data_IF_604239859988
#
_entry.id   IF_604239859988
#
_cell.length_a   1.000
_cell.length_b   1.000
_cell.length_c   1.000
_cell.angle_alpha   90.00
_cell.angle_beta   90.00
_cell.angle_gamma   90.00
#
_symmetry.space_group_name_H-M   'P 1'
#
loop_
_entity.id
_entity.type
_entity.pdbx_description
1 polymer ?
#
# COMPACT_ATOMS: atom_id res chain seq x y z
N UNK A 1 18.58 13.99 17.70
CA UNK A 1 17.18 12.99 17.91
C UNK A 1 15.79 13.85 17.34
N UNK A 2 15.64 14.86 18.00
CA UNK A 2 14.52 15.45 16.98
C UNK A 2 13.92 15.41 15.68
N UNK A 3 15.20 15.64 14.60
CA UNK A 3 14.41 15.25 13.27
C UNK A 3 13.95 14.04 12.94
N UNK A 4 14.73 12.46 13.76
CA UNK A 4 14.19 11.29 13.77
C UNK A 4 13.03 11.14 14.25
N UNK A 5 12.36 12.08 15.05
CA UNK A 5 11.19 11.58 15.62
C UNK A 5 10.11 12.58 14.49
N UNK A 6 10.53 13.90 14.19
CA UNK A 6 9.78 14.41 12.86
C UNK A 6 9.75 13.70 12.06
N UNK A 7 11.01 12.75 11.17
CA UNK A 7 11.29 12.16 10.02
C UNK A 7 9.67 10.84 10.22
N UNK A 8 10.07 9.95 11.45
CA UNK A 8 9.17 9.26 11.74
C UNK A 8 7.53 9.42 11.58
N UNK A 9 7.11 10.73 12.33
CA UNK A 9 5.95 11.06 12.57
C UNK A 9 5.52 11.39 11.43
N UNK A 10 6.08 12.17 10.31
CA UNK A 10 5.79 12.33 8.67
C UNK A 10 5.76 11.53 7.88
N UNK A 11 6.81 10.00 8.18
CA UNK A 11 6.23 8.45 7.06
C UNK A 11 5.02 8.04 7.87
N UNK A 12 4.56 8.46 8.73
CA UNK A 12 3.69 7.66 9.25
C UNK A 12 2.47 8.35 9.12
N UNK A 13 2.43 9.95 9.28
CA UNK A 13 1.30 10.55 8.67
C UNK A 13 0.76 10.87 7.09
N UNK A 14 2.18 10.23 5.95
CA UNK A 14 1.49 10.01 4.71
C UNK A 14 1.70 8.64 4.35
N UNK A 15 2.13 7.58 4.80
CA UNK A 15 1.85 6.53 3.92
C UNK A 15 1.20 5.64 4.88
N UNK A 16 0.53 5.49 6.19
CA UNK A 16 -0.55 5.28 6.87
C UNK A 16 -2.13 5.76 7.05
N UNK A 17 -2.45 4.98 6.57
CA UNK A 17 -4.23 5.21 6.89
C UNK A 17 -4.93 5.77 8.45
N UNK A 18 -3.83 5.21 9.24
CA UNK A 18 -4.23 5.10 10.73
C UNK A 18 -3.24 6.91 10.83
N UNK A 19 -3.88 7.09 11.90
CA UNK A 19 -4.12 8.60 12.79
C UNK A 19 -3.00 8.72 13.02
N UNK A 20 -2.62 9.29 12.82
CA UNK A 20 -1.28 9.88 13.05
C UNK A 20 -1.12 10.92 14.73
N UNK A 21 -0.50 9.99 15.91
CA UNK A 21 -0.58 10.42 17.05
C UNK A 21 -0.24 11.77 17.24
N UNK A 22 1.18 12.67 16.54
CA UNK A 22 1.33 13.79 16.10
C UNK A 22 2.07 13.89 14.84
N UNK A 23 0.94 14.73 14.05
CA UNK A 23 1.04 15.80 13.03
C UNK A 23 2.20 16.62 13.25
N UNK A 24 3.44 16.33 12.95
CA UNK A 24 4.28 17.39 12.91
C UNK A 24 5.13 17.24 11.02
N UNK A 25 5.70 18.35 11.17
CA UNK A 25 6.22 18.44 9.39
C UNK A 25 7.20 19.52 9.45
N UNK A 26 8.64 19.26 9.28
CA UNK A 26 9.58 19.89 9.37
C UNK A 26 10.57 19.32 7.93
N UNK A 27 10.94 20.28 7.04
CA UNK A 27 11.35 20.40 5.48
C UNK A 27 12.52 20.08 6.01
N UNK A 28 13.46 20.22 7.20
CA UNK A 28 14.66 19.29 7.60
C UNK A 28 14.76 18.27 7.97
N UNK A 29 13.29 17.71 8.39
CA UNK A 29 13.48 16.56 8.44
C UNK A 29 13.22 15.52 7.26
N UNK A 30 12.99 16.13 5.81
CA UNK A 30 12.10 15.52 4.75
C UNK A 30 12.91 13.94 4.47
N UNK A 31 14.33 14.58 4.69
CA UNK A 31 15.33 13.50 3.94
C UNK A 31 15.32 11.95 5.57
N UNK A 32 14.72 12.40 6.41
CA UNK A 32 14.78 11.43 7.38
C UNK A 32 13.61 10.44 7.56
N UNK A 33 12.64 11.12 6.80
CA UNK A 33 11.27 10.59 6.48
C UNK A 33 11.29 9.24 5.93
N UNK A 34 12.41 9.36 4.58
CA UNK A 34 12.75 8.43 3.58
C UNK A 34 13.32 7.42 4.17
N UNK A 35 14.30 7.77 5.11
CA UNK A 35 14.99 6.82 5.86
C UNK A 35 14.27 6.20 7.03
N UNK A 36 13.01 6.84 7.52
CA UNK A 36 12.14 6.06 8.54
C UNK A 36 11.06 5.05 7.70
N UNK A 37 10.71 5.14 6.79
CA UNK A 37 10.18 4.11 5.51
C UNK A 37 10.33 2.91 6.34
N UNK A 38 11.22 1.93 6.27
CA UNK A 38 11.24 0.70 6.98
C UNK A 38 10.74 0.72 7.92
N UNK A 39 10.44 1.35 9.07
CA UNK A 39 9.96 1.41 10.68
C UNK A 39 8.53 1.20 10.09
N UNK A 40 7.81 1.86 9.05
CA UNK A 40 6.48 2.43 8.84
C UNK A 40 6.05 0.56 8.02
N UNK A 41 7.04 0.41 7.09
CA UNK A 41 6.74 -1.18 6.94
C UNK A 41 6.84 -2.30 7.85
N UNK A 42 7.53 -2.03 8.94
CA UNK A 42 7.29 -2.55 9.69
C UNK A 42 6.09 -3.00 10.75
N UNK A 43 5.65 -1.62 11.10
CA UNK A 43 4.00 -1.07 11.36
C UNK A 43 3.14 -1.96 10.42
N UNK A 44 2.93 -2.07 9.21
CA UNK A 44 2.29 -2.51 8.17
C UNK A 44 2.39 -4.01 8.31
N UNK A 45 3.83 -4.54 8.33
CA UNK A 45 3.83 -6.10 8.62
C UNK A 45 3.56 -6.56 9.55
N UNK A 46 4.00 -5.77 10.49
CA UNK A 46 2.87 -6.29 12.08
C UNK A 46 1.35 -6.34 12.24
N UNK A 47 0.81 -5.50 11.76
CA UNK A 47 -0.66 -5.80 11.21
C UNK A 47 -1.12 -6.38 10.72
N UNK A 48 -0.52 -6.58 9.30
CA UNK A 48 -0.78 -8.20 8.72
C UNK A 48 -0.71 -9.16 9.03
N UNK A 49 0.82 -9.40 10.13
CA UNK A 49 0.85 -11.06 10.60
C UNK A 49 -0.11 -10.95 11.73
N UNK A 50 -0.08 -10.00 12.15
CA UNK A 50 -1.46 -9.87 13.32
C UNK A 50 -2.65 -10.46 12.36
N UNK A 51 -3.18 -9.70 11.39
CA UNK A 51 -4.46 -10.41 10.73
C UNK A 51 -4.47 -11.37 10.04
N UNK A 52 -3.27 -12.15 9.63
CA UNK A 52 -3.23 -13.33 9.43
C UNK A 52 -3.23 -13.77 10.57
N UNK A 53 -2.64 -14.47 11.55
CA UNK A 53 -2.91 -14.92 12.72
C UNK A 53 -4.44 -14.74 13.49
N UNK A 54 -5.01 -14.00 13.40
CA UNK A 54 -6.54 -14.00 13.85
C UNK A 54 -7.63 -14.93 12.42
N UNK A 55 -6.93 -15.01 11.35
CA UNK A 55 -7.97 -15.75 10.17
C UNK A 55 -7.35 -16.70 9.99
N UNK A 56 -6.41 -17.12 10.63
CA UNK A 56 -5.41 -18.45 10.12
C UNK A 56 -6.15 -19.62 10.35
N UNK A 57 -7.74 -20.12 11.24
CA UNK A 57 -8.06 -21.01 11.42
C UNK A 57 -9.72 -20.50 10.60
N UNK A 58 -9.67 -19.73 9.21
CA UNK A 58 -10.87 -19.44 8.67
C UNK A 58 -10.83 -20.48 7.42
N UNK A 59 -11.62 -20.41 6.14
CA UNK A 59 -11.55 -21.23 4.96
C UNK A 59 -10.64 -20.41 4.34
N UNK A 60 -9.86 -21.09 3.73
CA UNK A 60 -8.47 -20.23 2.12
C UNK A 60 -8.90 -19.22 1.48
N UNK A 61 -10.21 -19.40 1.31
CA UNK A 61 -10.97 -18.21 0.34
C UNK A 61 -11.05 -16.74 1.10
N UNK A 62 -11.57 -16.65 2.25
CA UNK A 62 -11.55 -15.85 3.23
C UNK A 62 -10.01 -15.28 3.71
N UNK A 63 -8.74 -16.48 4.30
CA UNK A 63 -8.05 -15.71 4.61
C UNK A 63 -7.24 -15.32 3.28
N UNK A 64 -6.70 -15.70 2.54
CA UNK A 64 -6.48 -15.08 0.86
C UNK A 64 -7.21 -13.69 0.91
N UNK A 65 -8.52 -13.30 1.12
CA UNK A 65 -8.91 -12.39 0.63
C UNK A 65 -8.56 -11.15 1.86
N UNK A 66 -8.54 -11.59 3.11
CA UNK A 66 -8.03 -10.63 4.47
C UNK A 66 -6.34 -10.41 4.59
N UNK A 67 -5.21 -11.50 4.07
CA UNK A 67 -4.21 -10.91 3.47
C UNK A 67 -4.11 -10.48 2.24
N UNK A 68 -4.65 -10.09 1.09
CA UNK A 68 -4.71 -9.13 0.11
C UNK A 68 -5.06 -8.08 0.56
N UNK A 69 -6.37 -7.73 1.45
CA UNK A 69 -6.62 -6.01 1.57
C UNK A 69 -5.94 -5.44 2.83
N UNK A 70 -5.49 -6.26 3.85
CA UNK A 70 -4.65 -5.66 4.84
C UNK A 70 -3.80 -4.37 4.38
N UNK A 71 -3.14 -5.32 3.80
CA UNK A 71 -1.59 -4.06 3.67
C UNK A 71 -2.35 -2.81 2.73
N UNK A 72 -3.62 -2.78 1.79
CA UNK A 72 -4.28 -1.99 1.07
C UNK A 72 -4.82 -0.53 2.47
N UNK A 73 -5.74 -1.38 2.75
CA UNK A 73 -6.28 -0.71 3.93
C UNK A 73 -5.68 0.10 5.01
N UNK A 74 -4.46 -1.15 5.49
CA UNK A 74 -3.86 -0.17 6.40
C UNK A 74 -2.63 1.25 5.43
N UNK A 75 -2.52 1.04 4.54
CA UNK A 75 -1.95 2.29 3.88
C UNK A 75 -3.43 3.54 3.39
N UNK A 76 -4.04 2.88 3.29
CA UNK A 76 -5.56 3.88 2.93
C UNK A 76 -5.54 3.77 1.31
N UNK A 77 -5.01 2.66 0.92
CA UNK A 77 -5.07 2.46 -0.93
C UNK A 77 -3.71 3.60 -1.81
N UNK A 78 -3.73 4.43 -1.13
CA UNK A 78 -2.26 5.39 -2.19
C UNK A 78 -1.48 4.45 -2.76
N UNK A 79 -1.11 3.27 -2.58
CA UNK A 79 -0.44 2.83 -3.67
C UNK A 79 -1.31 2.33 -4.76
N UNK A 80 -2.91 1.61 -4.71
CA UNK A 80 -3.64 1.74 -5.55
C UNK A 80 -3.96 2.71 -6.47
N UNK A 81 -4.08 3.72 -5.94
CA UNK A 81 -4.30 5.10 -6.93
C UNK A 81 -3.34 5.20 -7.71
N UNK A 82 -2.14 5.70 -7.04
CA UNK A 82 -0.98 5.96 -8.28
C UNK A 82 -0.74 4.16 -9.25
N UNK A 83 -1.14 2.89 -8.62
CA UNK A 83 -1.57 2.31 -9.57
C UNK A 83 -2.36 2.51 -10.86
N UNK A 84 -3.62 2.40 -10.15
CA UNK A 84 -4.71 2.79 -11.19
C UNK A 84 -4.20 4.22 -12.25
N UNK A 85 -4.02 5.62 -11.54
CA UNK A 85 -3.59 6.52 -12.65
C UNK A 85 -2.09 6.46 -13.52
N UNK A 86 -1.26 5.47 -13.14
CA UNK A 86 -0.22 4.94 -13.96
C UNK A 86 -1.08 3.85 -15.00
N UNK A 87 -1.84 3.05 -14.63
CA UNK A 87 -2.91 2.25 -16.10
C UNK A 87 -3.54 2.76 -16.74
N UNK A 88 -4.69 3.91 -16.74
CA UNK A 88 -4.89 4.81 -17.41
C UNK A 88 -4.39 5.67 -18.06
N UNK A 89 -3.05 5.85 -17.53
CA UNK A 89 -2.09 7.33 -18.57
C UNK A 89 -1.34 6.12 -19.45
N UNK A 90 -0.85 4.93 -19.40
CA UNK A 90 -0.21 4.01 -20.03
C UNK A 90 -0.88 3.58 -21.02
N UNK A 91 -2.01 2.72 -20.39
CA UNK A 91 -3.01 1.97 -21.70
C UNK A 91 -3.80 3.08 -22.15
N UNK A 92 -4.00 3.81 -22.24
CA UNK A 92 -4.74 5.22 -23.12
C UNK A 92 -3.95 5.01 -24.49
N UNK A 93 -2.49 4.77 -24.50
CA UNK A 93 -2.00 4.49 -25.76
C UNK A 93 -2.00 6.31 -26.10
N UNK A 94 -1.72 7.35 -25.10
CA UNK A 94 -1.81 8.98 -25.69
C UNK A 94 -0.59 9.38 -25.63
N UNK A 95 -0.32 10.71 -26.54
CA UNK A 95 1.05 11.02 -26.28
C UNK A 95 1.46 12.14 -24.93
N UNK A 96 2.47 11.74 -24.82
CA UNK A 96 2.66 12.23 -23.55
C UNK A 96 2.23 13.73 -22.89
N UNK A 97 2.10 14.71 -23.31
CA UNK A 97 0.93 15.91 -22.38
C UNK A 97 -0.29 15.08 -22.41
N UNK A 98 -0.68 14.05 -23.16
CA UNK A 98 -2.17 14.00 -22.91
C UNK A 98 -1.90 12.89 -21.35
N UNK A 99 -0.88 12.11 -21.54
CA UNK A 99 -0.61 10.94 -20.64
C UNK A 99 -0.17 12.04 -19.44
N UNK A 100 0.36 12.75 -19.02
CA UNK A 100 0.87 13.86 -18.25
C UNK A 100 -0.36 14.58 -17.43
N UNK A 101 -1.69 14.31 -18.53
CA UNK A 101 -2.71 15.15 -18.15
C UNK A 101 -3.91 14.36 -17.53
N UNK A 102 -3.81 12.78 -17.95
CA UNK A 102 -4.54 12.17 -17.54
C UNK A 102 -3.95 11.71 -16.06
N UNK A 103 -2.69 11.75 -15.37
CA UNK A 103 -1.76 11.29 -14.20
C UNK A 103 -2.13 12.54 -12.93
N UNK A 104 -3.01 13.52 -14.06
CA UNK A 104 -3.27 14.61 -12.58
C UNK A 104 -4.66 15.18 -12.76
N UNK A 105 -5.53 13.90 -13.36
CA UNK A 105 -6.94 13.98 -13.37
C UNK A 105 -7.48 13.20 -12.24
N UNK A 106 -8.44 13.69 -10.84
CA UNK A 106 -9.19 12.64 -10.51
C UNK A 106 -10.10 12.03 -11.01
N UNK A 107 -10.36 12.23 -12.24
CA UNK A 107 -11.54 10.61 -12.49
C UNK A 107 -10.79 9.75 -13.02
N UNK A 108 -11.28 8.62 -12.43
CA UNK A 108 -11.18 7.15 -12.75
C UNK A 108 -11.26 6.68 -13.78
N UNK A 109 -10.39 6.00 -15.06
CA UNK A 109 -10.58 5.36 -16.13
C UNK A 109 -10.75 4.19 -16.49
N UNK A 110 -11.56 3.44 -17.24
CA UNK A 110 -11.59 2.12 -17.61
C UNK A 110 -10.52 1.30 -17.19
N UNK A 111 -9.25 1.87 -17.99
CA UNK A 111 -7.91 0.70 -17.31
C UNK A 111 -7.60 0.59 -16.03
N UNK A 112 -7.86 1.65 -15.12
CA UNK A 112 -7.55 1.82 -13.97
C UNK A 112 -8.63 0.91 -13.44
N UNK A 113 -9.57 0.47 -13.33
CA UNK A 113 -10.72 -0.47 -12.43
C UNK A 113 -10.11 -1.54 -13.61
N UNK A 114 -9.87 -1.95 -14.72
CA UNK A 114 -9.55 -3.26 -15.26
C UNK A 114 -8.41 -3.64 -14.68
N UNK A 115 -7.12 -3.09 -14.55
CA UNK A 115 -5.87 -3.15 -14.06
C UNK A 115 -6.31 -3.66 -12.55
N UNK A 116 -6.73 -3.05 -12.22
CA UNK A 116 -6.94 -3.39 -9.92
C UNK A 116 -7.90 -4.56 -10.12
N UNK A 117 -8.50 -5.13 -10.94
CA UNK A 117 -9.69 -6.02 -10.85
C UNK A 117 -8.46 -7.56 -11.11
N UNK A 118 -7.41 -6.87 -12.04
CA UNK A 118 -6.77 -8.43 -12.40
C UNK A 118 -5.47 -8.33 -11.15
N UNK A 119 -5.36 -7.14 -10.85
CA UNK A 119 -4.46 -7.33 -9.58
C UNK A 119 -4.77 -7.61 -8.18
N UNK A 120 -6.29 -7.63 -7.77
CA UNK A 120 -6.82 -8.40 -6.69
C UNK A 120 -6.96 -9.24 -6.84
N UNK A 121 -7.86 -9.83 -8.17
CA UNK A 121 -8.14 -10.91 -8.26
C UNK A 121 -6.07 -12.26 -8.77
N UNK A 122 -5.28 -11.48 -8.94
CA UNK A 122 -3.65 -11.87 -9.21
C UNK A 122 -3.28 -12.17 -7.89
N UNK A 123 -3.23 -11.18 -6.70
CA UNK A 123 -2.86 -11.28 -5.13
C UNK A 123 -3.59 -12.15 -3.92
N UNK A 124 -5.47 -12.29 -4.47
CA UNK A 124 -6.08 -12.99 -3.80
C UNK A 124 -5.75 -14.37 -4.49
N UNK A 125 -5.13 -14.87 -5.70
CA UNK A 125 -4.85 -16.21 -5.98
C UNK A 125 -3.79 -16.59 -5.39
N UNK A 126 -2.92 -15.68 -5.58
CA UNK A 126 -1.43 -15.85 -4.60
C UNK A 126 -1.40 -16.32 -3.37
N UNK A 127 -2.36 -15.69 -2.60
CA UNK A 127 -2.35 -16.00 -1.48
C UNK A 127 -2.95 -17.12 -0.90
N UNK A 128 -4.17 -17.41 -1.73
CA UNK A 128 -4.70 -19.03 -2.11
C UNK A 128 -3.92 -20.15 -2.00
N UNK A 129 -2.93 -19.97 -3.33
CA UNK A 129 -1.94 -20.69 -3.28
C UNK A 129 -1.00 -20.72 -2.54
N UNK A 130 -0.93 -20.42 -1.38
CA UNK A 130 0.18 -20.25 -0.37
C UNK A 130 -0.17 -21.26 0.49
N UNK A 131 0.71 -21.91 0.80
CA UNK A 131 0.10 -23.33 1.70
C UNK A 131 0.64 -22.75 3.27
N UNK A 132 1.97 -22.28 3.16
CA UNK A 132 2.26 -21.64 5.01
C UNK A 132 2.98 -20.03 4.49
N UNK A 133 2.40 -19.42 4.61
CA UNK A 133 2.49 -18.10 5.06
C UNK A 133 3.00 -17.80 6.76
N UNK A 134 4.15 -17.70 7.11
CA UNK A 134 4.41 -17.95 8.61
C UNK A 134 5.30 -16.42 8.59
N UNK A 135 6.56 -16.86 8.91
CA UNK A 135 7.50 -15.94 9.17
C UNK A 135 8.39 -14.81 7.81
N UNK A 136 7.73 -15.80 6.31
CA UNK A 136 8.90 -14.91 5.72
C UNK A 136 7.38 -14.17 4.99
N UNK A 137 6.34 -13.88 5.26
CA UNK A 137 5.46 -12.70 5.48
C UNK A 137 5.74 -11.65 5.49
N UNK A 138 6.86 -11.59 7.01
CA UNK A 138 6.92 -10.77 7.29
C UNK A 138 8.55 -9.99 6.49
N UNK A 139 9.10 -10.23 6.18
CA UNK A 139 10.53 -10.16 4.90
C UNK A 139 10.00 -9.88 3.76
N UNK A 140 8.35 -9.47 3.22
CA UNK A 140 7.96 -9.24 2.03
C UNK A 140 7.27 -7.92 1.87
N UNK A 141 7.45 -7.44 2.78
CA UNK A 141 6.84 -6.09 3.35
C UNK A 141 8.30 -5.37 3.67
#
# INVERSE_FOLDING_TARGET
MRDWVYGFFMAWGMFLAIPCPKKLWSETARRKMLVCLPLVGLLVGGIWAGAWLLVRGAPGPVRAAVCAAVPWLVTGFMHLDGYMDVCDAVLARRDLPTRRRILKDSHCGAFAVICLVLLALGQWSLFLSAESIVWQALLLI
#
